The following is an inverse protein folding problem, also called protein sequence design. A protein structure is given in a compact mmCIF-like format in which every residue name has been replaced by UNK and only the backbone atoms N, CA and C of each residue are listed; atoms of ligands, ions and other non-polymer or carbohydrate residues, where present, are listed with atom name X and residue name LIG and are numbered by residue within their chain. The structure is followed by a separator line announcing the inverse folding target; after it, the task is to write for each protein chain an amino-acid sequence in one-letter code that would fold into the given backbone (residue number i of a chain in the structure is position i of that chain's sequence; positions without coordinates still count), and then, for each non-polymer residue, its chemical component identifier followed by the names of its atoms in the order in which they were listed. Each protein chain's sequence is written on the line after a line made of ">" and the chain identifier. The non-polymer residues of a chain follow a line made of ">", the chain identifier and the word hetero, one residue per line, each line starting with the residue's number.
data_IF_721473780948
#
_entry.id   IF_721473780948
#
_cell.length_a   1.000
_cell.length_b   1.000
_cell.length_c   1.000
_cell.angle_alpha   90.00
_cell.angle_beta   90.00
_cell.angle_gamma   90.00
#
_symmetry.space_group_name_H-M   'P 1'
#
loop_
_entity.id
_entity.type
_entity.pdbx_description
1 polymer ?
#
# COMPACT_ATOMS: atom_id res chain seq x y z
N UNK A 1 -21.45 31.76 -11.86
CA UNK A 1 -21.72 31.17 -10.54
C UNK A 1 -21.97 29.46 -11.15
N UNK A 2 -23.06 29.60 -11.18
CA UNK A 2 -23.89 28.05 -11.75
C UNK A 2 -23.69 27.57 -13.13
N UNK A 3 -22.64 28.44 -14.19
CA UNK A 3 -22.29 28.08 -15.43
C UNK A 3 -21.17 27.38 -15.19
N UNK A 4 -19.92 27.42 -14.36
CA UNK A 4 -19.05 27.42 -13.68
C UNK A 4 -19.18 25.95 -13.48
N UNK A 5 -19.72 26.15 -12.52
CA UNK A 5 -20.12 24.81 -11.50
C UNK A 5 -20.62 23.59 -12.16
N UNK A 6 -21.37 23.82 -12.87
CA UNK A 6 -21.99 23.19 -14.34
C UNK A 6 -20.84 22.23 -14.98
N UNK A 7 -20.08 23.29 -15.37
CA UNK A 7 -18.85 22.40 -16.43
C UNK A 7 -18.13 21.76 -15.51
N UNK A 8 -17.99 22.20 -14.48
CA UNK A 8 -17.06 21.34 -13.45
C UNK A 8 -17.57 19.62 -13.24
N UNK A 9 -19.03 19.72 -12.84
CA UNK A 9 -19.75 18.51 -12.79
C UNK A 9 -19.80 17.75 -13.85
N UNK A 10 -19.99 18.61 -15.44
CA UNK A 10 -19.94 17.83 -16.49
C UNK A 10 -18.23 16.98 -16.74
N UNK A 11 -17.55 17.54 -16.35
CA UNK A 11 -16.63 17.11 -16.44
C UNK A 11 -16.04 16.24 -15.75
N UNK A 12 -16.30 15.99 -14.45
CA UNK A 12 -16.09 15.09 -13.72
C UNK A 12 -16.67 13.85 -14.33
N UNK A 13 -18.09 14.31 -15.21
CA UNK A 13 -19.20 13.23 -15.55
C UNK A 13 -19.23 12.35 -16.27
N UNK A 14 -18.09 13.36 -17.24
CA UNK A 14 -17.62 12.77 -18.73
C UNK A 14 -16.27 12.47 -19.02
N UNK A 15 -15.81 13.08 -18.14
CA UNK A 15 -14.11 13.14 -18.18
C UNK A 15 -13.42 11.77 -17.43
N UNK A 16 -14.30 11.78 -15.77
CA UNK A 16 -13.42 11.29 -14.74
C UNK A 16 -13.87 9.80 -14.26
N UNK A 17 -15.22 9.88 -13.88
CA UNK A 17 -15.49 8.69 -13.54
C UNK A 17 -17.24 8.61 -14.70
N UNK A 18 -17.03 8.11 -16.24
CA UNK A 18 -17.96 8.69 -16.81
C UNK A 18 -18.18 6.42 -17.39
N UNK A 19 -17.11 5.85 -16.73
CA UNK A 19 -17.09 4.36 -16.61
C UNK A 19 -15.99 3.38 -16.05
N UNK A 20 -15.90 2.65 -15.52
CA UNK A 20 -14.93 1.85 -14.60
C UNK A 20 -13.31 2.12 -15.44
N UNK A 21 -13.31 1.96 -16.52
CA UNK A 21 -11.93 1.79 -17.60
C UNK A 21 -11.53 3.68 -17.44
N UNK A 22 -12.07 4.79 -17.34
CA UNK A 22 -11.79 6.07 -17.30
C UNK A 22 -11.47 6.11 -15.38
N UNK A 23 -12.41 5.74 -14.75
CA UNK A 23 -12.10 6.25 -13.50
C UNK A 23 -10.72 5.55 -12.96
N UNK A 24 -10.35 4.18 -13.24
CA UNK A 24 -9.61 3.29 -13.45
C UNK A 24 -8.14 4.34 -13.36
N UNK A 25 -8.52 4.22 -14.86
CA UNK A 25 -6.89 5.47 -15.37
C UNK A 25 -6.80 6.70 -14.88
N UNK A 26 -7.77 7.29 -14.18
CA UNK A 26 -7.96 8.88 -13.63
C UNK A 26 -7.47 8.86 -12.06
N UNK A 27 -8.46 7.66 -10.94
CA UNK A 27 -8.53 8.15 -10.09
C UNK A 27 -8.06 6.30 -9.50
N UNK A 28 -7.23 6.08 -10.11
CA UNK A 28 -6.55 4.48 -9.85
C UNK A 28 -7.80 3.44 -8.59
N UNK A 29 -9.08 3.79 -8.96
CA UNK A 29 -10.32 3.24 -8.49
C UNK A 29 -11.11 2.67 -9.38
N UNK A 30 -12.18 1.47 -9.58
CA UNK A 30 -13.01 1.41 -10.34
C UNK A 30 -14.39 2.38 -9.87
N UNK A 31 -15.35 2.64 -10.60
CA UNK A 31 -16.12 3.67 -10.35
C UNK A 31 -17.51 3.50 -9.08
N UNK A 32 -17.37 2.11 -8.95
CA UNK A 32 -18.72 1.33 -7.76
C UNK A 32 -17.57 2.28 -6.34
N UNK A 33 -16.39 1.78 -6.34
CA UNK A 33 -15.65 2.08 -5.12
C UNK A 33 -14.79 3.17 -4.84
N UNK A 34 -15.27 4.10 -5.96
CA UNK A 34 -14.64 5.56 -5.61
C UNK A 34 -15.74 6.36 -4.73
N UNK A 35 -17.19 6.01 -5.58
CA UNK A 35 -18.36 6.14 -4.70
C UNK A 35 -18.81 5.90 -3.00
N UNK A 36 -18.39 4.28 -2.85
CA UNK A 36 -18.16 4.00 -1.79
C UNK A 36 -17.23 4.53 -0.62
N UNK A 37 -16.21 4.72 -1.37
CA UNK A 37 -14.67 5.71 -0.66
C UNK A 37 -15.56 7.02 -0.69
N UNK A 38 -16.30 7.64 -1.08
CA UNK A 38 -16.81 8.79 -0.36
C UNK A 38 -17.59 8.75 0.41
N UNK A 39 -18.42 8.29 0.05
CA UNK A 39 -19.43 7.67 0.82
C UNK A 39 -19.27 7.52 2.58
N UNK A 40 -17.76 6.55 2.67
CA UNK A 40 -17.32 6.16 3.81
C UNK A 40 -16.99 7.51 4.54
N UNK A 41 -16.19 8.54 3.64
CA UNK A 41 -15.62 9.71 4.34
C UNK A 41 -17.23 10.46 4.88
N UNK A 42 -18.26 10.28 4.18
CA UNK A 42 -19.54 11.06 4.40
C UNK A 42 -20.40 10.50 5.50
N UNK A 43 -20.02 9.20 5.83
CA UNK A 43 -20.78 8.67 6.85
C UNK A 43 -20.16 8.74 8.08
N UNK A 44 -19.05 8.27 8.29
CA UNK A 44 -17.97 9.22 9.49
C UNK A 44 -17.67 10.47 9.72
N UNK A 45 -18.09 11.71 8.56
CA UNK A 45 -18.47 12.40 9.02
C UNK A 45 -16.76 13.42 9.02
N UNK A 46 -15.94 12.55 8.24
CA UNK A 46 -14.57 13.16 7.82
C UNK A 46 -14.78 14.30 6.79
N UNK A 47 -15.15 14.47 5.90
CA UNK A 47 -15.32 15.16 4.89
C UNK A 47 -16.86 15.79 4.56
N UNK A 48 -17.06 16.91 4.00
CA UNK A 48 -18.57 17.48 4.14
C UNK A 48 -18.54 18.44 2.87
N UNK A 49 -19.85 17.93 1.96
CA UNK A 49 -20.03 19.29 0.89
C UNK A 49 -20.05 20.33 1.38
N UNK A 50 -19.68 21.43 0.79
CA UNK A 50 -19.40 22.78 0.31
C UNK A 50 -20.08 23.29 -0.38
N UNK A 51 -20.27 24.67 -0.03
CA UNK A 51 -21.16 25.63 -1.48
C UNK A 51 -21.12 25.44 -2.80
N UNK A 52 -19.47 25.04 -2.82
CA UNK A 52 -18.62 25.27 -3.82
C UNK A 52 -18.11 23.94 -4.25
N UNK A 53 -18.00 22.68 -3.46
CA UNK A 53 -17.54 21.74 -3.95
C UNK A 53 -18.22 20.54 -2.83
N UNK A 54 -18.31 19.35 -4.17
CA UNK A 54 -19.15 18.28 -3.25
C UNK A 54 -17.78 17.29 -3.03
N UNK A 55 -17.77 16.42 -1.64
CA UNK A 55 -16.68 15.48 -1.72
C UNK A 55 -16.23 14.73 -2.46
N UNK A 56 -17.52 14.37 -3.60
CA UNK A 56 -16.32 13.47 -4.94
C UNK A 56 -15.44 14.32 -5.66
N UNK A 57 -15.82 15.84 -5.88
CA UNK A 57 -14.73 16.68 -6.38
C UNK A 57 -13.73 16.49 -5.02
N UNK A 58 -13.55 16.80 -3.94
CA UNK A 58 -12.61 16.68 -3.38
C UNK A 58 -11.93 15.29 -3.32
N UNK A 59 -12.03 14.29 -2.97
CA UNK A 59 -11.70 13.00 -3.14
C UNK A 59 -11.21 12.47 -4.82
N UNK A 60 -11.64 13.07 -5.62
CA UNK A 60 -11.02 13.13 -6.93
C UNK A 60 -9.82 14.21 -7.38
N UNK A 61 -10.03 14.77 -6.76
CA UNK A 61 -8.80 15.81 -6.65
C UNK A 61 -7.39 15.28 -5.96
N UNK A 62 -7.78 14.82 -5.27
CA UNK A 62 -6.40 14.24 -4.30
C UNK A 62 -5.91 12.94 -4.97
N UNK A 63 -7.11 12.19 -5.36
CA UNK A 63 -6.54 10.54 -5.98
C UNK A 63 -5.90 10.77 -7.24
N UNK A 64 -6.57 11.79 -8.30
CA UNK A 64 -5.49 12.36 -9.49
C UNK A 64 -4.21 12.69 -9.38
N UNK A 65 -4.34 13.69 -8.32
CA UNK A 65 -2.91 14.09 -8.17
C UNK A 65 -1.93 13.00 -7.27
N UNK A 66 -2.74 12.06 -6.52
CA UNK A 66 -1.72 10.88 -5.86
C UNK A 66 -1.36 9.98 -6.96
N UNK A 67 -2.58 9.48 -7.60
CA UNK A 67 -2.02 8.43 -8.63
C UNK A 67 -1.31 9.15 -9.96
N UNK A 68 -1.48 10.10 -10.37
CA UNK A 68 -0.08 10.56 -11.19
C UNK A 68 0.86 11.47 -10.86
N UNK A 69 1.17 11.69 -9.80
CA UNK A 69 2.24 12.78 -9.18
C UNK A 69 1.88 13.72 -9.76
N UNK A 70 0.78 14.22 -10.11
CA UNK A 70 0.40 15.62 -10.41
C UNK A 70 0.94 16.90 -9.95
N UNK A 71 1.44 17.93 -10.29
CA UNK A 71 2.24 19.19 -10.07
C UNK A 71 0.13 20.11 -9.57
N UNK A 72 0.31 20.76 -8.33
CA UNK A 72 -0.76 21.57 -8.33
C UNK A 72 -1.17 22.09 -9.24
N UNK A 73 0.11 23.18 -10.08
CA UNK A 73 0.01 23.84 -11.28
C UNK A 73 -1.15 23.22 -12.47
N UNK A 74 -1.29 21.73 -12.86
CA UNK A 74 -1.79 20.66 -13.49
C UNK A 74 -3.41 20.59 -13.01
N UNK A 75 -3.62 19.90 -11.64
CA UNK A 75 -4.64 19.93 -11.06
C UNK A 75 -5.46 20.98 -10.58
N UNK A 76 -5.03 22.64 -11.00
CA UNK A 76 -5.24 23.77 -10.38
C UNK A 76 -6.56 24.10 -12.16
N UNK A 77 -5.84 23.34 -13.16
CA UNK A 77 -6.19 23.59 -14.46
C UNK A 77 -7.21 22.87 -15.00
N UNK A 78 -7.16 21.96 -14.55
CA UNK A 78 -7.66 20.01 -14.84
C UNK A 78 -9.76 20.41 -14.66
N UNK A 79 -9.39 21.04 -12.94
CA UNK A 79 -10.33 21.13 -12.33
C UNK A 79 -10.97 22.24 -11.84
N UNK A 80 -10.44 23.54 -13.35
CA UNK A 80 -10.67 25.06 -12.70
C UNK A 80 -10.42 25.46 -11.11
N UNK A 81 -9.78 25.25 -10.50
CA UNK A 81 -9.73 25.82 -9.12
C UNK A 81 -8.94 27.05 -9.06
N UNK A 82 -8.49 27.58 -8.01
CA UNK A 82 -6.98 28.23 -7.36
C UNK A 82 -6.29 27.30 -6.83
N UNK A 83 -5.08 27.54 -6.91
CA UNK A 83 -3.76 26.63 -6.64
C UNK A 83 -4.40 26.12 -5.06
N UNK A 84 -4.21 27.47 -4.31
CA UNK A 84 -5.02 27.30 -2.46
C UNK A 84 -6.15 26.49 -2.60
N UNK A 85 -7.17 25.97 -3.18
CA UNK A 85 -8.07 25.50 -2.89
C UNK A 85 -7.49 24.23 -3.28
N UNK A 86 -7.16 23.89 -3.94
CA UNK A 86 -6.31 22.66 -4.61
C UNK A 86 -4.99 21.94 -3.39
N UNK A 87 -4.70 22.94 -2.77
CA UNK A 87 -4.01 22.33 -1.92
C UNK A 87 -4.48 22.01 -0.12
N UNK A 88 -5.54 23.23 0.02
CA UNK A 88 -6.52 23.35 1.02
C UNK A 88 -7.41 21.76 1.37
N UNK A 89 -7.97 21.38 -0.28
CA UNK A 89 -8.77 20.03 -0.19
C UNK A 89 -8.01 18.65 -0.15
N UNK A 90 -6.32 19.05 -0.93
CA UNK A 90 -5.59 18.08 -0.92
C UNK A 90 -4.73 17.46 0.64
N UNK A 91 -5.34 18.70 1.34
CA UNK A 91 -4.37 18.44 3.12
C UNK A 91 -5.59 17.45 3.88
N UNK A 92 -7.29 18.73 3.40
CA UNK A 92 -8.39 17.98 4.28
C UNK A 92 -8.41 16.36 3.77
N UNK A 93 -8.54 16.15 2.89
CA UNK A 93 -8.94 14.61 2.16
C UNK A 93 -7.51 13.32 3.26
N UNK A 94 -6.11 14.08 2.78
CA UNK A 94 -5.35 13.73 3.39
C UNK A 94 -5.24 13.37 4.88
N UNK A 95 -5.83 14.20 5.47
CA UNK A 95 -6.28 13.83 6.80
C UNK A 95 -7.05 13.44 7.44
N UNK A 96 -8.40 12.74 6.57
CA UNK A 96 -9.41 12.52 6.31
C UNK A 96 -9.26 10.56 6.25
N UNK A 97 -8.14 10.27 5.13
CA UNK A 97 -7.53 8.80 5.00
C UNK A 97 -6.65 8.58 6.38
N UNK A 98 -5.84 9.10 7.32
CA UNK A 98 -5.32 9.21 8.15
C UNK A 98 -6.22 8.69 9.37
N UNK A 99 -7.11 9.20 9.59
CA UNK A 99 -8.49 9.11 10.67
C UNK A 99 -8.97 7.71 10.24
N UNK A 100 -9.02 7.24 9.01
CA UNK A 100 -9.58 5.92 8.86
C UNK A 100 -8.53 4.48 9.17
N UNK A 101 -7.00 5.01 9.44
CA UNK A 101 -5.78 3.89 9.26
C UNK A 101 -6.72 2.98 10.80
N UNK A 102 -6.52 3.59 11.62
CA UNK A 102 -7.04 2.77 12.95
C UNK A 102 -8.35 1.89 12.70
N UNK A 103 -9.15 2.12 12.02
CA UNK A 103 -10.20 1.22 11.29
C UNK A 103 -9.79 0.08 10.31
N UNK A 104 -9.14 0.50 9.59
CA UNK A 104 -8.67 -0.29 8.04
C UNK A 104 -7.98 -0.95 8.66
N UNK A 105 -6.15 -0.42 9.59
CA UNK A 105 -5.50 -1.30 9.48
C UNK A 105 -5.10 -1.81 10.77
N UNK A 106 -5.88 -3.30 10.53
CA UNK A 106 -6.07 -4.37 12.03
C UNK A 106 -4.99 -5.11 12.17
N UNK A 107 -4.82 -5.42 13.17
CA UNK A 107 -4.10 -6.92 12.91
C UNK A 107 -4.57 -8.04 12.49
N UNK A 108 -4.00 -9.40 12.07
CA UNK A 108 -4.22 -10.38 10.85
C UNK A 108 -5.11 -11.23 12.47
N UNK A 109 -6.49 -11.84 11.53
CA UNK A 109 -7.05 -13.00 12.28
C UNK A 109 -5.80 -14.58 12.68
N UNK A 110 -6.24 -14.62 13.79
CA UNK A 110 -5.35 -16.05 14.30
C UNK A 110 -5.87 -17.12 14.06
N UNK A 111 -6.79 -17.50 13.59
CA UNK A 111 -6.88 -18.42 12.75
C UNK A 111 -6.34 -19.17 11.45
N UNK A 112 -6.15 -19.77 11.32
CA UNK A 112 -5.03 -20.55 9.80
C UNK A 112 -6.08 -19.83 8.57
N UNK A 113 -5.28 -18.99 7.83
CA UNK A 113 -6.08 -18.18 6.43
C UNK A 113 -6.87 -19.86 5.73
N UNK A 114 -8.05 -19.51 5.26
CA UNK A 114 -8.86 -20.37 4.29
C UNK A 114 -7.82 -20.54 2.86
N UNK A 115 -6.80 -19.93 2.48
CA UNK A 115 -5.52 -19.95 1.34
C UNK A 115 -5.01 -21.12 1.65
N UNK A 116 -4.67 -21.23 3.05
CA UNK A 116 -3.77 -22.27 3.64
C UNK A 116 -4.46 -23.25 3.76
N UNK A 117 -5.55 -23.80 4.57
CA UNK A 117 -6.39 -24.44 5.78
C UNK A 117 -6.72 -26.16 4.28
N UNK A 118 -6.47 -26.98 5.14
CA UNK A 118 -6.85 -27.64 3.91
C UNK A 118 -6.32 -28.12 2.45
N UNK A 119 -5.21 -26.98 2.09
CA UNK A 119 -4.48 -26.85 0.87
C UNK A 119 -3.09 -27.93 1.03
N UNK A 120 -2.84 -29.29 0.41
CA UNK A 120 -2.11 -29.92 0.50
C UNK A 120 -0.21 -29.07 0.58
N UNK A 121 -0.13 -28.24 -0.51
CA UNK A 121 0.71 -27.42 -0.44
C UNK A 121 1.34 -26.73 0.41
N UNK A 122 0.33 -26.11 1.34
CA UNK A 122 0.38 -24.96 2.43
C UNK A 122 0.18 -25.83 4.00
N UNK A 123 -0.90 -26.44 4.16
CA UNK A 123 -1.26 -26.78 5.42
C UNK A 123 -0.55 -28.83 5.47
N UNK A 124 0.23 -28.65 6.76
CA UNK A 124 0.28 -28.21 7.23
C UNK A 124 1.30 -27.12 8.25
N UNK A 125 2.19 -27.10 6.70
CA UNK A 125 3.69 -26.26 6.60
C UNK A 125 3.36 -25.08 7.66
N UNK A 126 2.64 -24.45 6.48
CA UNK A 126 2.54 -22.94 7.15
C UNK A 126 0.94 -22.48 7.43
N UNK A 127 0.46 -23.53 8.47
CA UNK A 127 -0.85 -23.00 9.11
C UNK A 127 -0.94 -22.04 10.09
N UNK A 128 0.30 -21.37 10.39
CA UNK A 128 0.69 -20.31 11.77
C UNK A 128 1.14 -19.17 10.66
N UNK A 129 1.38 -19.23 9.64
CA UNK A 129 1.31 -17.83 8.57
C UNK A 129 0.52 -16.56 8.60
N UNK A 130 0.11 -15.80 9.46
CA UNK A 130 -0.51 -14.47 9.36
C UNK A 130 -0.32 -13.89 8.57
N UNK A 131 0.67 -13.81 7.52
CA UNK A 131 0.78 -12.48 6.10
C UNK A 131 2.28 -13.05 5.88
N UNK A 132 2.47 -11.48 4.52
CA UNK A 132 3.75 -11.42 4.28
C UNK A 132 4.32 -9.81 4.92
N UNK A 133 5.55 -9.70 5.37
CA UNK A 133 6.11 -8.26 5.48
C UNK A 133 6.70 -8.12 3.80
N UNK A 134 7.21 -6.94 3.56
CA UNK A 134 7.94 -6.17 2.85
C UNK A 134 8.37 -5.08 2.63
N UNK A 135 9.34 -4.91 2.13
CA UNK A 135 10.18 -3.39 2.09
C UNK A 135 9.75 -2.75 0.86
N UNK A 136 9.09 -1.40 0.70
CA UNK A 136 8.83 -0.61 -0.71
C UNK A 136 9.56 0.68 -0.48
N UNK A 137 10.28 0.85 -1.91
CA UNK A 137 10.70 2.62 -2.06
C UNK A 137 9.79 3.22 -2.49
N UNK A 138 9.07 4.83 -2.11
CA UNK A 138 9.05 5.33 -2.77
C UNK A 138 9.79 6.45 -2.74
N UNK A 139 9.44 7.04 -4.09
CA UNK A 139 10.16 8.15 -4.56
C UNK A 139 9.89 9.36 -3.08
N UNK A 140 10.92 10.07 -2.78
CA UNK A 140 10.51 10.98 -1.53
C UNK A 140 11.10 12.75 -2.36
N UNK A 141 10.44 13.53 -1.89
CA UNK A 141 10.51 14.93 -2.24
C UNK A 141 11.21 15.58 -0.84
N UNK A 142 12.74 15.79 -1.02
CA UNK A 142 13.31 16.20 0.07
C UNK A 142 14.26 17.21 0.10
N UNK A 143 14.93 17.93 0.66
CA UNK A 143 15.21 19.15 0.92
C UNK A 143 17.04 18.85 0.51
N UNK A 144 17.23 19.62 -0.58
CA UNK A 144 18.80 18.92 -0.52
C UNK A 144 19.99 18.46 0.34
N UNK A 145 19.40 19.25 1.74
CA UNK A 145 20.61 19.31 2.63
C UNK A 145 20.66 17.97 3.67
N UNK A 146 19.50 17.38 2.74
CA UNK A 146 19.06 15.81 4.12
C UNK A 146 19.33 14.85 2.66
N UNK A 147 19.76 14.80 1.74
CA UNK A 147 19.15 14.51 0.42
C UNK A 147 19.86 13.24 0.13
N UNK A 148 21.16 13.21 1.15
CA UNK A 148 22.01 12.13 1.04
C UNK A 148 22.13 10.66 1.58
N UNK A 149 20.91 10.92 2.59
CA UNK A 149 21.06 10.13 3.45
C UNK A 149 19.73 9.35 2.75
N UNK A 150 18.82 10.07 2.31
CA UNK A 150 18.02 8.99 1.44
C UNK A 150 18.17 8.74 -0.05
N UNK A 151 19.19 9.04 -0.64
CA UNK A 151 20.06 8.59 -1.51
C UNK A 151 20.00 7.47 -2.05
N UNK A 152 19.22 6.05 -1.85
CA UNK A 152 20.05 4.30 -1.59
C UNK A 152 20.61 4.02 -3.17
N UNK A 153 20.10 2.41 -3.21
CA UNK A 153 20.57 2.01 -4.89
C UNK A 153 19.88 2.57 -5.90
N UNK A 154 19.25 3.53 -5.90
CA UNK A 154 18.32 4.27 -7.24
C UNK A 154 18.83 5.69 -7.30
N UNK A 155 18.87 5.79 -8.38
CA UNK A 155 19.54 7.60 -8.88
C UNK A 155 18.67 8.69 -8.19
N UNK A 156 17.55 8.49 -7.66
CA UNK A 156 16.74 9.49 -6.60
C UNK A 156 16.68 8.90 -5.37
N UNK A 157 16.31 10.05 -4.40
CA UNK A 157 16.06 9.79 -3.23
C UNK A 157 14.63 9.34 -2.65
N UNK A 158 14.32 8.27 -1.96
CA UNK A 158 13.44 7.30 -1.42
C UNK A 158 12.94 7.48 -0.54
N UNK A 159 11.90 7.16 -0.02
CA UNK A 159 11.60 6.42 1.79
C UNK A 159 11.59 4.95 1.45
N UNK A 160 11.81 4.72 2.54
CA UNK A 160 11.41 2.96 2.81
C UNK A 160 10.04 3.17 3.60
N UNK A 161 9.00 2.49 3.19
CA UNK A 161 7.74 1.84 3.60
C UNK A 161 7.86 0.58 3.89
N UNK A 162 8.09 -0.23 5.40
CA UNK A 162 7.37 -1.63 5.29
C UNK A 162 5.98 -1.49 5.39
N UNK A 163 5.90 -2.54 4.80
CA UNK A 163 4.04 -3.19 5.16
C UNK A 163 3.95 -4.54 5.40
N UNK A 164 3.12 -4.96 6.72
CA UNK A 164 2.48 -6.17 6.47
C UNK A 164 1.17 -6.16 5.79
N UNK A 165 1.29 -7.44 5.20
CA UNK A 165 -0.53 -7.78 4.40
C UNK A 165 -0.65 -9.38 5.17
N UNK A 166 -2.22 -9.64 5.29
CA UNK A 166 -3.01 -10.58 5.86
C UNK A 166 -3.20 -11.38 4.20
N UNK A 167 -3.64 -12.63 4.32
CA UNK A 167 -4.01 -13.24 3.16
C UNK A 167 -5.53 -12.89 2.36
N UNK A 168 -6.05 -11.58 3.14
CA UNK A 168 -7.10 -10.99 2.19
C UNK A 168 -6.58 -9.97 1.45
N UNK A 169 -4.86 -9.63 1.67
CA UNK A 169 -4.30 -8.80 0.92
C UNK A 169 -4.66 -7.69 1.52
N UNK A 170 -5.31 -7.12 2.45
CA UNK A 170 -5.48 -6.17 3.88
C UNK A 170 -4.05 -5.68 4.29
N UNK A 171 -3.96 -4.47 4.47
CA UNK A 171 -2.73 -3.87 5.11
C UNK A 171 -2.85 -4.27 6.77
N UNK A 172 -2.14 -4.49 7.51
CA UNK A 172 -2.44 -5.03 8.46
C UNK A 172 -0.84 -4.23 9.47
N UNK A 173 -0.33 -3.77 9.10
CA UNK A 173 0.60 -3.14 9.60
C UNK A 173 1.16 -1.95 8.29
N UNK A 174 1.52 -0.45 8.79
CA UNK A 174 2.56 -0.08 7.66
C UNK A 174 3.17 0.86 8.23
N UNK A 175 4.50 0.98 8.13
CA UNK A 175 5.74 1.94 8.87
C UNK A 175 6.29 2.59 7.13
N UNK A 176 5.91 4.01 7.32
CA UNK A 176 7.08 4.94 6.49
C UNK A 176 7.49 6.18 7.66
N UNK A 177 8.52 6.87 6.66
CA UNK A 177 9.31 7.73 6.90
C UNK A 177 10.44 7.13 7.09
N UNK A 178 11.25 5.87 6.73
CA UNK A 178 12.44 6.30 7.04
C UNK A 178 12.98 6.20 5.63
N UNK A 179 14.32 6.76 5.54
CA UNK A 179 15.33 6.97 4.50
C UNK A 179 15.70 5.67 3.84
N UNK A 180 16.11 5.77 2.60
CA UNK A 180 15.61 4.63 1.28
C UNK A 180 16.65 4.06 1.34
N UNK A 181 18.29 4.27 1.78
CA UNK A 181 19.06 3.74 2.43
C UNK A 181 18.78 2.90 3.38
N UNK A 182 18.13 2.97 4.16
CA UNK A 182 17.96 2.09 5.35
C UNK A 182 17.41 0.74 5.52
N UNK A 183 18.60 -0.17 5.91
CA UNK A 183 18.18 -1.64 5.36
C UNK A 183 16.68 -1.90 6.24
N UNK A 184 16.24 -3.12 5.41
CA UNK A 184 14.54 -3.20 6.14
C UNK A 184 14.79 -4.00 7.67
N UNK A 185 16.38 -4.75 7.93
CA UNK A 185 16.00 -5.38 8.98
C UNK A 185 15.75 -4.29 10.17
N UNK A 186 16.43 -2.48 10.06
CA UNK A 186 16.42 -1.57 10.99
C UNK A 186 14.89 -1.06 10.89
N UNK A 187 14.47 -0.94 9.99
CA UNK A 187 12.69 -0.54 10.12
C UNK A 187 11.91 -1.40 10.75
N UNK A 188 12.24 -2.80 10.61
CA UNK A 188 11.50 -4.17 11.18
C UNK A 188 11.76 -3.71 12.82
N UNK A 189 13.02 -3.45 13.32
CA UNK A 189 13.57 -3.40 14.29
C UNK A 189 12.68 -2.42 15.39
N UNK A 190 13.16 -0.95 14.44
CA UNK A 190 12.09 0.44 14.70
C UNK A 190 10.44 -0.16 14.94
N UNK A 191 9.74 -0.79 13.80
CA UNK A 191 8.70 -1.52 13.82
C UNK A 191 8.19 -2.15 15.16
N UNK A 192 8.82 -2.92 16.06
CA UNK A 192 8.88 -3.80 16.91
C UNK A 192 9.05 -3.03 18.09
N UNK A 193 9.90 -2.19 18.48
CA UNK A 193 10.34 -1.44 19.26
C UNK A 193 9.03 -0.14 19.53
N UNK A 194 8.27 0.22 18.33
CA UNK A 194 7.50 1.08 19.08
C UNK A 194 6.08 1.07 19.67
N UNK A 195 5.64 2.00 20.44
CA UNK A 195 4.60 1.58 21.63
C UNK A 195 3.33 1.14 20.85
N UNK A 196 3.12 1.85 19.65
CA UNK A 196 2.09 1.13 18.78
C UNK A 196 2.48 0.60 17.46
N UNK A 197 3.61 -0.08 17.35
CA UNK A 197 4.22 -0.71 16.99
C UNK A 197 3.29 -2.39 16.51
N UNK A 198 4.17 -2.98 15.24
CA UNK A 198 4.05 -4.40 14.72
C UNK A 198 4.33 -5.45 16.39
N UNK A 199 3.16 -6.07 16.30
CA UNK A 199 2.79 -7.06 17.35
C UNK A 199 2.68 -8.60 16.63
N UNK A 200 3.71 -9.69 16.48
CA UNK A 200 3.10 -10.67 16.03
C UNK A 200 2.62 -11.68 16.89
N UNK A 201 1.49 -12.11 17.14
CA UNK A 201 1.00 -13.07 18.27
C UNK A 201 1.91 -14.45 18.50
N UNK A 202 1.89 -15.28 19.66
CA UNK A 202 2.56 -16.07 19.91
C UNK A 202 1.91 -17.50 19.12
N UNK A 203 3.43 -17.86 18.94
CA UNK A 203 3.02 -18.51 17.69
C UNK A 203 2.89 -19.13 16.16
N UNK A 204 2.31 -17.49 15.81
CA UNK A 204 2.09 -16.89 14.38
C UNK A 204 3.58 -16.71 13.87
N UNK A 205 3.28 -16.39 12.67
CA UNK A 205 4.88 -15.49 11.73
C UNK A 205 4.50 -14.99 10.33
N UNK A 206 4.94 -13.95 10.26
CA UNK A 206 5.08 -13.22 8.91
C UNK A 206 6.16 -14.36 8.00
N UNK A 207 5.55 -14.49 6.78
CA UNK A 207 7.11 -14.45 5.69
C UNK A 207 7.42 -13.12 5.02
N UNK A 208 8.83 -13.41 4.67
CA UNK A 208 9.85 -12.23 4.73
C UNK A 208 10.98 -12.38 3.61
N UNK A 209 11.21 -11.46 3.04
CA UNK A 209 12.46 -11.33 1.89
C UNK A 209 13.71 -12.53 3.06
N UNK A 210 14.57 -12.74 1.97
CA UNK A 210 15.93 -12.85 2.72
C UNK A 210 17.02 -12.04 3.25
N UNK A 211 16.31 -10.74 2.54
CA UNK A 211 17.38 -9.50 3.44
C UNK A 211 16.90 -9.30 5.07
N UNK A 212 16.01 -9.99 5.17
CA UNK A 212 15.74 -9.92 7.04
C UNK A 212 16.35 -11.29 7.43
N UNK A 213 16.51 -11.09 8.84
CA UNK A 213 16.98 -12.55 9.76
C UNK A 213 16.11 -13.34 9.98
N UNK A 214 16.39 -14.45 10.05
CA UNK A 214 15.35 -15.17 10.46
C UNK A 214 15.11 -15.38 12.16
N UNK A 215 14.08 -15.08 12.61
CA UNK A 215 13.79 -14.63 14.11
C UNK A 215 11.87 -15.17 14.34
N UNK A 216 12.00 -15.67 15.70
CA UNK A 216 9.79 -15.68 16.09
C UNK A 216 9.54 -14.63 15.83
N UNK A 217 8.58 -15.13 15.28
CA UNK A 217 7.67 -14.31 14.24
C UNK A 217 7.80 -13.98 12.84
N UNK A 218 9.06 -14.21 12.39
CA UNK A 218 9.30 -14.04 10.78
C UNK A 218 10.19 -15.24 10.17
N UNK A 219 9.67 -15.70 9.12
CA UNK A 219 10.24 -16.49 8.30
C UNK A 219 10.94 -16.41 7.21
N UNK A 220 12.05 -16.21 6.67
CA UNK A 220 12.80 -15.91 5.76
C UNK A 220 13.20 -17.44 4.71
N UNK A 221 13.25 -17.19 3.58
CA UNK A 221 13.70 -18.29 2.53
C UNK A 221 15.29 -18.89 3.44
N UNK A 222 15.27 -20.28 2.86
CA UNK A 222 16.93 -20.38 3.02
C UNK A 222 18.13 -19.72 2.08
N UNK A 223 18.74 -18.95 2.93
CA UNK A 223 19.67 -18.36 1.82
C UNK A 223 20.81 -19.29 1.30
N UNK A 224 21.35 -18.98 -0.22
CA UNK A 224 22.01 -19.81 -1.25
C UNK A 224 21.72 -20.75 -1.50
N UNK A 225 20.09 -20.91 -1.57
CA UNK A 225 19.36 -21.27 -2.05
C UNK A 225 18.63 -21.13 -3.06
N UNK A 226 17.94 -21.84 -4.45
CA UNK A 226 17.71 -21.37 -4.81
C UNK A 226 15.66 -20.48 -4.30
N UNK A 227 15.06 -19.38 -5.08
CA UNK A 227 13.80 -18.61 -4.51
C UNK A 227 13.26 -17.88 -5.79
N UNK A 228 13.72 -17.68 -6.41
CA UNK A 228 13.01 -16.67 -7.27
C UNK A 228 12.11 -17.97 -8.41
N UNK A 229 10.65 -17.88 -8.40
CA UNK A 229 9.68 -18.54 -8.82
C UNK A 229 10.40 -18.70 -10.37
N UNK A 230 10.62 -17.87 -10.78
CA UNK A 230 11.67 -17.81 -12.48
C UNK A 230 12.12 -18.62 -12.57
N UNK A 231 13.43 -19.00 -11.80
CA UNK A 231 13.74 -20.19 -11.86
C UNK A 231 13.80 -21.66 -11.94
N UNK A 232 12.25 -22.01 -11.52
CA UNK A 232 11.89 -23.27 -11.62
C UNK A 232 10.80 -23.84 -12.77
N UNK A 233 11.18 -23.21 -14.16
CA UNK A 233 10.33 -23.22 -15.23
C UNK A 233 10.71 -24.67 -15.82
N UNK A 234 12.18 -25.02 -16.34
CA UNK A 234 12.42 -26.19 -16.47
C UNK A 234 13.22 -26.83 -15.61
N UNK A 235 13.87 -26.33 -14.13
CA UNK A 235 14.38 -26.65 -13.04
C UNK A 235 13.91 -27.51 -12.09
N UNK A 236 13.45 -29.33 -11.58
CA UNK A 236 13.09 -29.50 -11.08
C UNK A 236 13.28 -29.35 -9.37
N UNK A 237 12.91 -29.62 -8.18
CA UNK A 237 13.13 -28.92 -7.04
C UNK A 237 14.16 -30.60 -6.91
N UNK A 238 15.17 -30.14 -6.32
CA UNK A 238 16.20 -31.40 -5.91
C UNK A 238 16.36 -31.58 -4.32
N UNK A 239 16.30 -31.22 -3.45
CA UNK A 239 15.96 -30.67 -1.75
C UNK A 239 15.00 -30.45 -1.34
N UNK A 240 15.05 -30.52 0.19
CA UNK A 240 14.01 -30.16 0.69
C UNK A 240 14.39 -28.48 1.46
N UNK A 241 15.12 -27.72 1.23
CA UNK A 241 15.26 -26.37 1.17
C UNK A 241 14.71 -25.75 0.24
N UNK A 242 14.78 -26.46 -1.17
CA UNK A 242 14.24 -25.96 -2.24
C UNK A 242 12.84 -25.73 -2.40
N UNK A 243 12.26 -26.99 -1.97
CA UNK A 243 11.55 -27.06 -1.56
C UNK A 243 10.44 -25.94 -0.85
N UNK A 244 11.05 -25.75 -0.33
CA UNK A 244 10.47 -24.96 0.85
C UNK A 244 10.69 -23.73 0.42
N UNK A 245 11.63 -23.18 -0.39
CA UNK A 245 11.96 -21.78 -1.00
C UNK A 245 10.83 -22.08 -2.09
N UNK A 246 10.50 -22.51 -2.77
CA UNK A 246 9.44 -22.55 -3.96
C UNK A 246 7.90 -22.72 -2.99
N UNK A 247 7.70 -23.65 -2.17
CA UNK A 247 6.97 -23.17 -1.32
C UNK A 247 6.66 -21.90 -0.69
N UNK A 248 7.62 -20.88 0.41
CA UNK A 248 7.29 -19.86 0.82
C UNK A 248 7.26 -18.97 -0.51
N UNK A 249 8.28 -18.56 -1.59
CA UNK A 249 7.74 -17.76 -2.62
C UNK A 249 6.62 -17.82 -3.30
N UNK A 250 6.14 -18.62 -3.68
CA UNK A 250 5.37 -19.19 -3.94
C UNK A 250 3.37 -18.16 -3.40
N UNK A 251 3.78 -18.91 -1.90
CA UNK A 251 2.99 -17.72 -0.97
C UNK A 251 2.88 -16.41 -0.86
N UNK A 252 4.37 -15.82 -0.30
CA UNK A 252 4.75 -14.59 -0.68
C UNK A 252 4.48 -13.65 -2.15
N UNK A 253 4.49 -14.34 -3.07
CA UNK A 253 3.54 -13.49 -4.09
C UNK A 253 2.82 -13.12 -4.18
N UNK A 254 1.61 -14.07 -4.08
CA UNK A 254 0.03 -14.00 -3.55
C UNK A 254 -0.17 -12.75 -2.83
N UNK A 255 0.53 -12.56 -1.89
CA UNK A 255 0.45 -11.61 -1.12
C UNK A 255 1.11 -9.74 -1.45
N UNK A 256 2.50 -10.09 -2.07
CA UNK A 256 2.79 -9.07 -2.83
C UNK A 256 2.61 -8.40 -3.84
N UNK A 257 1.55 -9.14 -4.79
CA UNK A 257 1.30 -8.36 -5.93
C UNK A 257 0.94 -6.54 -5.52
N UNK A 258 0.25 -6.17 -4.20
CA UNK A 258 -0.31 -5.37 -3.73
C UNK A 258 1.01 -4.24 -3.23
N UNK A 259 2.31 -4.56 -2.74
CA UNK A 259 3.26 -3.97 -2.59
C UNK A 259 4.10 -2.83 -3.56
N UNK A 260 3.91 -3.05 -4.90
CA UNK A 260 4.16 -2.53 -5.80
C UNK A 260 5.76 -2.76 -6.38
N UNK A 261 6.04 -4.23 -6.39
CA UNK A 261 7.27 -4.91 -6.90
C UNK A 261 6.65 -5.68 -8.44
#
# INVERSE_FOLDING_TARGET
>A
MVERDRIRIEYLETKIWRNDTTCIDMLRLRRGSFFRFCKLFRDCGLLEDTIHMCIEEQVAMFLHTVGHNLRNRLVRTNYDRSGETVSRYFNKVLHAIGELRDELIRPPSLDTPTKIAGNPRWDPYFKDCIGAIDGTHIRASIRKNVESSFRGRKSHATQNVMAAVDFDLRFTYVLAGWEGTTHDAVVLRDALERENGLHVPQGKFYLVDAGYGAKQGFLPPFRAVRYHLKEWGNNPVQNEKELFNLRHSSLRIRLNVHLGH
#
